data_IF_602498646525
#
_entry.id   IF_602498646525
#
_cell.length_a   1.000
_cell.length_b   1.000
_cell.length_c   1.000
_cell.angle_alpha   90.00
_cell.angle_beta   90.00
_cell.angle_gamma   90.00
#
_symmetry.space_group_name_H-M   'P 1'
#
loop_
_entity.id
_entity.type
_entity.pdbx_description
1 polymer ?
#
# COMPACT_ATOMS: atom_id res chain seq x y z
N UNK A 1 20.29 7.77 -6.59
CA UNK A 1 19.13 8.70 -6.07
C UNK A 1 18.38 8.03 -5.12
N UNK A 2 18.56 8.91 -3.79
CA UNK A 2 17.79 7.92 -2.63
C UNK A 2 16.00 8.28 -2.28
N UNK A 3 15.32 6.70 -2.70
CA UNK A 3 14.20 6.80 -2.13
C UNK A 3 13.49 7.03 -0.61
N UNK A 4 12.45 7.88 -0.57
CA UNK A 4 11.75 8.06 0.75
C UNK A 4 10.60 6.73 0.84
N UNK A 5 11.24 6.27 1.73
CA UNK A 5 10.21 4.71 2.49
C UNK A 5 9.61 5.08 3.56
N UNK A 6 7.86 4.79 3.48
CA UNK A 6 6.81 5.11 4.44
C UNK A 6 6.80 3.66 4.60
N UNK A 7 6.30 3.12 6.37
CA UNK A 7 5.75 1.96 6.43
C UNK A 7 4.63 2.05 7.10
N UNK A 8 3.61 1.07 7.06
CA UNK A 8 2.16 1.42 7.95
C UNK A 8 2.37 1.07 9.24
N UNK A 9 1.71 1.95 10.25
CA UNK A 9 1.27 2.03 11.57
C UNK A 9 -0.24 1.95 11.78
N UNK A 10 -0.55 0.89 12.69
CA UNK A 10 -2.31 0.59 12.59
C UNK A 10 -2.25 1.80 13.95
N UNK A 11 -3.30 2.44 14.21
CA UNK A 11 -3.40 3.38 14.96
C UNK A 11 -4.32 2.97 16.25
N UNK A 12 -5.61 2.06 15.38
CA UNK A 12 -6.92 1.44 15.98
C UNK A 12 -7.48 0.53 15.19
N UNK A 13 -9.33 -0.23 15.79
CA UNK A 13 -9.69 -1.00 15.48
C UNK A 13 -10.42 -0.38 13.92
N UNK A 14 -10.49 0.86 14.11
CA UNK A 14 -11.99 1.60 13.64
C UNK A 14 -11.01 1.57 11.79
N UNK A 15 -9.85 0.68 11.39
CA UNK A 15 -9.60 1.03 10.14
C UNK A 15 -8.27 2.22 10.14
N UNK A 16 -8.02 2.92 10.96
CA UNK A 16 -7.03 4.16 10.79
C UNK A 16 -5.33 3.47 11.11
N UNK A 17 -5.35 3.96 9.84
CA UNK A 17 -3.42 3.68 9.61
C UNK A 17 -3.08 4.65 9.09
N UNK A 18 -1.41 4.86 9.39
CA UNK A 18 -0.52 5.92 9.09
C UNK A 18 0.56 5.34 8.20
N UNK A 19 1.12 6.24 7.39
CA UNK A 19 2.36 5.49 6.21
C UNK A 19 3.42 6.79 7.13
N UNK A 20 4.24 6.40 7.84
CA UNK A 20 5.62 7.42 8.64
C UNK A 20 6.71 6.85 8.05
N UNK A 21 7.23 7.72 8.04
CA UNK A 21 9.02 7.51 7.30
C UNK A 21 9.31 6.73 8.07
N UNK A 22 10.60 6.33 7.05
CA UNK A 22 11.35 5.83 7.83
C UNK A 22 12.95 5.97 7.59
N UNK A 23 13.65 5.71 8.00
CA UNK A 23 15.30 5.94 7.26
C UNK A 23 15.87 4.47 7.77
N UNK A 24 15.84 3.91 8.71
CA UNK A 24 16.49 2.74 9.66
C UNK A 24 15.79 1.62 10.13
N UNK A 25 16.01 0.49 10.20
CA UNK A 25 15.78 -0.39 11.08
C UNK A 25 15.50 -0.02 12.31
N UNK A 26 16.05 0.73 13.00
CA UNK A 26 15.94 0.96 14.32
C UNK A 26 14.88 1.58 14.59
N UNK A 27 13.97 2.56 13.76
CA UNK A 27 13.00 3.31 13.50
C UNK A 27 11.48 2.26 13.59
N UNK A 28 11.50 0.80 13.90
CA UNK A 28 10.69 -0.06 13.97
C UNK A 28 10.82 -0.77 15.19
N UNK A 29 9.77 -0.98 15.78
CA UNK A 29 8.80 -1.51 17.25
C UNK A 29 8.39 -2.65 16.47
N UNK A 30 8.31 -3.88 17.66
CA UNK A 30 7.11 -4.84 17.51
C UNK A 30 5.81 -4.00 17.66
N UNK A 31 4.89 -4.43 17.48
CA UNK A 31 3.41 -4.19 17.58
C UNK A 31 2.80 -5.18 17.95
N UNK A 32 1.43 -4.73 18.64
CA UNK A 32 0.33 -5.99 19.60
C UNK A 32 0.21 -7.17 18.73
N UNK A 33 0.73 -7.07 17.23
CA UNK A 33 0.14 -7.73 15.83
C UNK A 33 1.26 -8.92 15.63
N UNK A 34 2.42 -8.69 16.33
CA UNK A 34 3.90 -9.19 16.05
C UNK A 34 4.37 -9.07 14.78
N UNK A 35 3.95 -7.68 14.31
CA UNK A 35 4.27 -7.32 13.33
C UNK A 35 5.61 -5.75 13.31
N UNK A 36 6.61 -5.73 13.02
CA UNK A 36 7.54 -4.29 12.79
C UNK A 36 6.62 -3.06 12.32
N UNK A 37 6.46 -2.16 13.13
CA UNK A 37 6.06 -0.75 13.01
C UNK A 37 6.23 0.44 12.98
N UNK A 38 6.80 1.57 12.36
CA UNK A 38 7.59 2.12 12.80
C UNK A 38 6.62 2.96 14.45
N UNK A 39 7.56 3.69 14.78
CA UNK A 39 7.18 4.37 15.94
C UNK A 39 6.70 6.25 15.35
N UNK A 40 6.05 6.68 16.27
CA UNK A 40 5.23 8.07 15.72
C UNK A 40 6.10 9.12 16.24
N UNK A 41 7.52 9.08 16.68
CA UNK A 41 8.75 9.55 17.09
C UNK A 41 9.84 9.64 16.36
N UNK A 42 10.84 10.37 15.85
CA UNK A 42 12.39 9.52 15.23
C UNK A 42 12.77 9.55 16.60
N UNK A 43 14.01 9.04 16.38
CA UNK A 43 14.91 8.67 17.21
C UNK A 43 15.71 10.38 18.54
N UNK A 44 15.52 11.63 17.84
CA UNK A 44 15.10 12.55 18.38
C UNK A 44 14.16 13.26 18.99
N UNK A 45 12.79 12.43 18.88
CA UNK A 45 11.51 12.71 19.77
C UNK A 45 11.01 13.57 18.54
N UNK A 46 11.13 13.55 17.57
CA UNK A 46 10.30 14.57 16.36
C UNK A 46 9.23 13.42 16.22
N UNK A 47 8.26 14.17 15.72
CA UNK A 47 7.05 13.65 15.01
C UNK A 47 7.87 13.33 13.46
N UNK A 48 7.14 12.10 12.93
CA UNK A 48 7.51 11.33 11.99
C UNK A 48 6.49 12.48 10.98
N UNK A 49 7.59 12.33 9.93
CA UNK A 49 6.18 12.62 8.21
C UNK A 49 5.62 11.33 8.00
N UNK A 50 4.61 11.93 7.43
CA UNK A 50 3.06 11.46 7.69
C UNK A 50 2.78 11.38 6.28
N UNK A 51 2.85 10.23 5.26
CA UNK A 51 2.34 10.34 3.66
C UNK A 51 1.32 11.18 3.27
N UNK A 52 0.01 11.27 4.01
CA UNK A 52 -0.77 12.27 3.81
C UNK A 52 -0.66 13.64 4.59
N UNK A 53 0.54 13.74 5.05
CA UNK A 53 1.33 15.64 5.22
C UNK A 53 2.21 15.60 4.04
N UNK A 54 2.49 15.07 3.05
CA UNK A 54 3.45 15.19 1.99
C UNK A 54 3.38 16.57 0.96
N UNK A 55 4.49 16.60 0.98
CA UNK A 55 4.58 17.61 -0.17
C UNK A 55 4.47 17.14 -1.61
N UNK A 56 4.86 15.76 -1.30
CA UNK A 56 5.08 15.32 -3.10
C UNK A 56 4.13 13.99 -2.74
N UNK A 57 3.74 13.62 -4.22
CA UNK A 57 2.72 12.12 -4.32
C UNK A 57 3.83 11.39 -4.23
N UNK A 58 3.81 9.98 -3.67
CA UNK A 58 3.91 8.68 -3.48
C UNK A 58 3.82 8.22 -4.66
N UNK A 59 5.06 7.47 -5.28
CA UNK A 59 5.58 7.11 -6.77
C UNK A 59 4.69 5.52 -6.91
N UNK A 60 5.14 4.83 -5.96
CA UNK A 60 4.78 3.34 -5.79
C UNK A 60 3.93 2.91 -4.46
N UNK A 61 2.94 2.20 -4.20
CA UNK A 61 2.61 1.37 -2.67
C UNK A 61 2.66 0.06 -3.24
N UNK A 62 3.05 -0.78 -2.39
CA UNK A 62 3.14 -1.79 -1.96
C UNK A 62 2.13 -2.36 -1.37
N UNK A 63 1.34 -2.97 -2.03
CA UNK A 63 -0.31 -3.32 -1.32
C UNK A 63 -0.39 -4.96 -0.87
N UNK A 64 -0.45 -5.56 0.39
CA UNK A 64 -0.67 -6.77 0.68
C UNK A 64 -1.64 -7.52 0.56
N UNK A 65 -1.43 -8.48 0.40
CA UNK A 65 -2.80 -9.30 0.35
C UNK A 65 -2.96 -11.28 0.30
N UNK A 66 -3.99 -11.95 0.84
CA UNK A 66 -3.57 -13.17 1.43
C UNK A 66 -3.79 -13.78 -0.17
N UNK A 67 -4.61 -13.41 -0.97
CA UNK A 67 -5.26 -13.99 -2.48
C UNK A 67 -5.00 -12.54 -3.46
N UNK A 68 -4.96 -12.78 -4.51
CA UNK A 68 -5.15 -11.69 -5.57
C UNK A 68 -6.11 -12.63 -6.54
N UNK A 69 -6.53 -11.79 -7.79
CA UNK A 69 -7.11 -12.21 -8.84
C UNK A 69 -6.70 -11.57 -10.01
N UNK A 70 -6.26 -11.64 -11.36
CA UNK A 70 -6.22 -11.32 -12.54
C UNK A 70 -6.97 -9.63 -12.71
N UNK A 71 -8.15 -9.32 -12.08
CA UNK A 71 -8.92 -8.33 -12.82
C UNK A 71 -8.02 -7.10 -11.44
N UNK A 72 -7.07 -7.13 -10.13
CA UNK A 72 -6.73 -6.80 -9.21
C UNK A 72 -7.73 -6.54 -8.44
N UNK A 73 -8.55 -7.25 -7.95
CA UNK A 73 -9.08 -7.44 -6.67
C UNK A 73 -8.22 -8.53 -5.85
N UNK A 74 -8.05 -8.29 -4.30
CA UNK A 74 -7.65 -8.72 -3.81
C UNK A 74 -8.37 -8.62 -2.25
N UNK A 75 -7.70 -10.66 -1.55
CA UNK A 75 -8.31 -10.90 -0.59
C UNK A 75 -7.22 -10.38 0.74
N UNK A 76 -8.33 -9.24 1.68
CA UNK A 76 -6.97 -8.58 2.62
C UNK A 76 -7.13 -9.64 4.24
N UNK A 77 -6.71 -9.35 5.47
CA UNK A 77 -7.06 -9.43 6.26
C UNK A 77 -8.61 -9.18 6.85
N UNK A 78 -9.66 -8.66 6.54
CA UNK A 78 -10.81 -8.26 7.09
C UNK A 78 -10.57 -6.89 7.44
N UNK A 79 -9.60 -6.42 7.89
CA UNK A 79 -9.97 -4.97 8.43
C UNK A 79 -9.44 -3.92 7.84
N UNK A 80 -10.30 -3.69 6.20
CA UNK A 80 -10.16 -2.32 5.66
C UNK A 80 -9.03 -1.39 5.41
N UNK A 81 -8.39 -1.64 6.28
CA UNK A 81 -6.78 -0.59 6.74
C UNK A 81 -6.71 0.39 5.39
N UNK A 82 -6.06 -0.87 3.91
CA UNK A 82 -5.37 -0.75 3.04
C UNK A 82 -6.40 0.38 2.44
N UNK A 83 -8.10 -0.39 2.03
CA UNK A 83 -8.89 0.17 1.58
C UNK A 83 -9.16 1.84 2.04
N UNK A 84 -9.60 1.76 3.51
CA UNK A 84 -9.81 3.09 3.88
C UNK A 84 -8.31 4.24 3.93
N UNK A 85 -7.10 3.86 3.59
CA UNK A 85 -6.15 4.53 3.27
C UNK A 85 -5.87 5.06 2.08
N UNK A 86 -6.01 4.24 1.09
CA UNK A 86 -5.88 4.26 -0.32
C UNK A 86 -6.72 5.25 -0.76
N UNK A 87 -7.93 5.14 -0.08
CA UNK A 87 -9.28 5.97 -0.67
C UNK A 87 -9.50 7.31 -0.09
N UNK A 88 -8.91 7.73 0.88
CA UNK A 88 -8.32 8.57 1.81
C UNK A 88 -7.03 9.60 1.10
N UNK A 89 -6.09 8.50 0.36
CA UNK A 89 -4.89 9.17 -0.49
C UNK A 89 -5.17 9.57 -1.56
N UNK A 90 -6.45 9.03 -2.45
CA UNK A 90 -7.11 9.43 -3.50
C UNK A 90 -7.59 10.78 -3.48
N UNK A 91 -8.78 10.54 -2.34
CA UNK A 91 -8.92 12.27 -2.37
C UNK A 91 -8.36 13.34 -1.87
N UNK A 92 -6.84 13.25 -1.55
CA UNK A 92 -5.56 13.91 -1.45
C UNK A 92 -4.87 14.18 -2.47
N UNK A 93 -5.04 13.16 -3.68
CA UNK A 93 -4.27 13.70 -4.97
C UNK A 93 -5.39 13.89 -5.40
N UNK A 94 -6.51 14.42 -5.21
CA UNK A 94 -7.42 15.12 -6.30
C UNK A 94 -7.26 16.52 -5.94
N UNK A 95 -6.74 16.47 -4.31
CA UNK A 95 -7.25 17.88 -3.61
C UNK A 95 -5.63 19.05 -4.55
N UNK A 96 -4.49 17.56 -4.32
CA UNK A 96 -3.61 18.61 -4.86
C UNK A 96 -2.80 18.85 -6.02
N UNK A 97 -3.77 17.76 -6.76
CA UNK A 97 -3.68 17.83 -8.35
C UNK A 97 -2.41 16.78 -8.70
N UNK A 98 -1.95 15.79 -7.86
CA UNK A 98 -0.94 14.90 -7.71
C UNK A 98 -1.37 14.61 -9.06
N UNK A 99 0.07 13.22 -9.21
CA UNK A 99 -0.11 12.32 -10.20
C UNK A 99 -0.70 10.93 -9.09
N UNK A 100 -1.13 10.16 -9.58
CA UNK A 100 -1.51 8.78 -9.40
C UNK A 100 -0.44 8.09 -8.97
N UNK A 101 0.17 7.13 -7.77
CA UNK A 101 1.10 6.22 -7.30
C UNK A 101 0.27 5.42 -8.68
N UNK A 102 0.89 4.38 -8.78
CA UNK A 102 1.47 2.44 -8.61
C UNK A 102 0.91 2.12 -7.97
N UNK A 103 0.07 1.16 -7.99
CA UNK A 103 -0.44 -0.01 -6.93
C UNK A 103 -0.32 -1.25 -7.38
N UNK A 104 1.06 -1.47 -6.39
CA UNK A 104 1.20 -3.19 -6.64
C UNK A 104 1.12 -4.30 -5.93
N UNK A 105 1.11 -5.52 -5.93
CA UNK A 105 0.83 -6.10 -4.99
C UNK A 105 2.03 -7.38 -4.99
N UNK A 106 3.09 -7.87 -4.50
CA UNK A 106 4.11 -8.89 -4.51
C UNK A 106 3.25 -10.25 -3.92
N UNK A 107 3.42 -11.05 -5.00
CA UNK A 107 2.42 -12.45 -5.01
C UNK A 107 3.51 -13.66 -5.08
N UNK A 108 3.21 -14.40 -4.38
CA UNK A 108 3.35 -16.14 -4.55
C UNK A 108 2.49 -16.38 -5.90
N UNK A 109 2.51 -17.32 -7.32
CA UNK A 109 2.10 -18.32 -8.12
C UNK A 109 0.63 -18.74 -7.35
N UNK A 110 0.74 -19.22 -6.47
CA UNK A 110 -0.26 -19.71 -5.23
C UNK A 110 -1.00 -18.80 -4.74
N UNK A 111 -1.03 -17.69 -4.65
CA UNK A 111 -1.71 -16.63 -4.13
C UNK A 111 -2.72 -16.03 -5.32
N UNK A 112 -2.63 -16.36 -6.80
CA UNK A 112 -3.48 -16.15 -7.61
C UNK A 112 -3.98 -16.64 -8.06
N UNK A 113 -5.36 -16.14 -8.14
CA UNK A 113 -6.79 -17.06 -8.35
C UNK A 113 -6.33 -17.25 -10.11
N UNK A 114 -6.42 -18.13 -10.71
CA UNK A 114 -6.37 -18.51 -12.10
C UNK A 114 -7.63 -17.81 -12.93
N UNK A 115 -8.84 -18.72 -12.07
CA UNK A 115 -10.09 -18.35 -12.34
C UNK A 115 -10.91 -17.72 -11.75
N UNK A 116 -11.65 -16.87 -12.16
CA UNK A 116 -12.45 -16.47 -11.21
C UNK A 116 -12.03 -15.39 -10.83
N UNK A 117 -12.88 -14.27 -10.01
CA UNK A 117 -12.83 -12.98 -9.20
C UNK A 117 -13.04 -12.82 -7.93
N UNK A 118 -12.41 -12.34 -6.94
CA UNK A 118 -12.31 -12.38 -5.44
C UNK A 118 -13.40 -11.16 -5.80
N UNK A 119 -14.45 -11.71 -4.74
CA UNK A 119 -15.74 -10.67 -4.57
C UNK A 119 -15.43 -9.21 -3.66
N UNK A 120 -15.44 -8.56 -4.52
CA UNK A 120 -15.41 -7.02 -4.31
C UNK A 120 -16.64 -6.27 -3.56
N UNK A 121 -16.42 -4.77 -2.88
CA UNK A 121 -17.41 -3.86 -2.60
C UNK A 121 -17.04 -2.66 -3.52
N UNK A 122 -17.76 -1.59 -3.45
CA UNK A 122 -17.72 -0.91 -4.24
C UNK A 122 -15.87 0.62 -3.18
N UNK A 123 -16.18 -0.24 -2.12
CA UNK A 123 -14.82 0.81 -1.28
C UNK A 123 -13.96 -0.22 -1.58
N UNK A 124 -13.61 -1.07 -2.38
CA UNK A 124 -12.12 -1.73 -2.35
C UNK A 124 -11.76 -0.94 -3.64
N UNK A 125 -10.11 -0.96 -3.24
CA UNK A 125 -9.10 -0.53 -3.99
C UNK A 125 -8.39 -1.27 -4.95
N UNK A 126 -8.96 -1.72 -6.23
CA UNK A 126 -7.67 -2.43 -6.80
C UNK A 126 -6.42 -2.51 -7.16
N UNK A 127 -5.30 -3.28 -7.56
CA UNK A 127 -4.35 -3.22 -7.70
C UNK A 127 -4.13 -2.95 -8.69
N UNK A 128 -2.75 -2.00 -9.80
CA UNK A 128 -2.72 -2.32 -10.78
C UNK A 128 -2.00 -3.20 -11.50
N UNK A 129 -1.09 -4.00 -10.86
CA UNK A 129 -0.21 -5.00 -11.35
C UNK A 129 0.23 -6.27 -9.95
N UNK A 130 0.55 -7.22 -10.24
CA UNK A 130 0.92 -8.08 -9.49
C UNK A 130 2.38 -8.58 -10.10
N UNK A 131 3.20 -8.37 -9.20
CA UNK A 131 4.66 -8.89 -9.13
C UNK A 131 4.74 -10.60 -8.80
N UNK A 132 5.17 -11.12 -9.42
CA UNK A 132 5.68 -12.84 -8.79
C UNK A 132 7.15 -13.16 -9.31
N UNK A 133 7.44 -14.14 -8.77
CA UNK A 133 9.16 -14.51 -9.38
C UNK A 133 9.15 -14.75 -11.07
N UNK A 134 7.95 -14.93 -11.29
CA UNK A 134 7.68 -14.93 -12.92
C UNK A 134 7.84 -13.92 -13.40
N UNK A 135 7.42 -12.57 -13.05
CA UNK A 135 7.81 -11.99 -13.56
C UNK A 135 6.18 -10.75 -13.34
N UNK A 136 6.37 -9.65 -13.83
CA UNK A 136 5.49 -8.61 -13.54
C UNK A 136 3.79 -8.88 -14.70
N UNK A 137 2.78 -8.58 -14.06
CA UNK A 137 1.69 -9.21 -14.39
C UNK A 137 0.80 -7.50 -14.80
N UNK A 138 0.65 -6.53 -15.81
CA UNK A 138 0.10 -6.04 -15.57
C UNK A 138 -1.43 -5.70 -15.63
N UNK A 139 -2.19 -4.97 -15.17
CA UNK A 139 -3.45 -5.01 -14.53
C UNK A 139 -4.35 -3.69 -15.15
N UNK A 140 -4.13 -2.67 -14.53
CA UNK A 140 -4.35 -1.69 -15.39
C UNK A 140 -3.79 -0.66 -16.17
N UNK A 141 -4.53 0.19 -17.38
CA UNK A 141 -4.24 1.18 -18.27
C UNK A 141 -2.79 1.87 -17.44
N UNK A 142 -2.56 1.93 -15.89
CA UNK A 142 -1.40 2.88 -15.35
C UNK A 142 -0.38 1.88 -15.82
N UNK A 143 -0.17 0.85 -15.44
CA UNK A 143 0.69 -0.72 -15.04
C UNK A 143 1.01 -0.72 -16.73
N UNK A 144 0.15 -0.97 -17.78
CA UNK A 144 0.43 -1.18 -18.70
C UNK A 144 1.91 -0.26 -19.44
N UNK A 145 1.76 1.18 -18.76
CA UNK A 145 2.86 1.96 -18.98
C UNK A 145 4.52 1.13 -19.15
N UNK A 146 4.38 0.33 -18.39
CA UNK A 146 5.90 0.16 -17.72
C UNK A 146 6.45 -1.61 -18.89
N UNK A 147 5.40 -1.97 -19.46
CA UNK A 147 6.00 -3.03 -20.24
C UNK A 147 6.50 -3.00 -20.69
N UNK A 148 7.16 -1.93 -21.80
CA UNK A 148 8.05 -1.85 -22.68
C UNK A 148 9.70 -2.14 -22.13
#
# INVERSE_FOLDING_TARGET
MKKRLYLPRVEDKNSNMKMLKVSSYDDLVLSSMNILEPTLVDSSGNPREDVMQATDPVDLFIVPGLAFDKFGGRLGRSGGYYDMFLKNYQELIKKKNWKQPLLVALSYSVQIIENGRIPTTPYDVPVDALVTASGFIPISSVAFKYCH
#
